data_IF_446699567419
#
_entry.id   IF_446699567419
#
_cell.length_a   1.000
_cell.length_b   1.000
_cell.length_c   1.000
_cell.angle_alpha   90.00
_cell.angle_beta   90.00
_cell.angle_gamma   90.00
#
_symmetry.space_group_name_H-M   'P 1'
#
loop_
_entity.id
_entity.type
_entity.pdbx_description
1 polymer ?
#
# COMPACT_ATOMS: atom_id res chain seq x y z
N UNK A 1 -17.30 8.47 9.37
CA UNK A 1 -16.23 7.22 10.15
C UNK A 1 -16.61 6.46 9.25
N UNK A 2 -15.21 5.62 9.22
CA UNK A 2 -14.62 4.74 7.69
C UNK A 2 -15.23 3.07 8.48
N UNK A 3 -16.10 2.42 7.80
CA UNK A 3 -16.26 1.27 8.10
C UNK A 3 -15.79 0.08 7.54
N UNK A 4 -15.42 -0.96 8.45
CA UNK A 4 -14.86 -2.14 7.70
C UNK A 4 -15.01 -1.97 6.43
N UNK A 5 -16.09 -2.33 6.06
CA UNK A 5 -16.69 -2.94 4.68
C UNK A 5 -15.93 -1.41 3.77
N UNK A 6 -15.75 -0.70 4.09
CA UNK A 6 -15.52 0.57 3.16
C UNK A 6 -13.96 0.91 3.27
N UNK A 7 -13.10 0.84 4.50
CA UNK A 7 -11.68 0.40 4.32
C UNK A 7 -11.76 -0.56 3.34
N UNK A 8 -11.84 -2.06 3.66
CA UNK A 8 -11.39 -3.24 2.81
C UNK A 8 -11.70 -2.85 1.55
N UNK A 9 -12.72 -2.07 1.02
CA UNK A 9 -12.98 -1.48 -0.62
C UNK A 9 -11.92 -0.42 -1.11
N UNK A 10 -11.26 0.20 -0.46
CA UNK A 10 -10.47 1.11 -0.31
C UNK A 10 -9.21 0.61 -0.63
N UNK A 11 -8.72 -0.14 0.20
CA UNK A 11 -7.28 -0.94 0.15
C UNK A 11 -7.50 -1.47 -0.87
N UNK A 12 -8.59 -2.50 -1.35
CA UNK A 12 -8.46 -3.40 -2.09
C UNK A 12 -8.25 -2.83 -3.54
N UNK A 13 -9.11 -1.68 -3.80
CA UNK A 13 -8.97 -0.80 -4.82
C UNK A 13 -7.50 -0.56 -5.06
N UNK A 14 -7.17 0.24 -3.86
CA UNK A 14 -5.43 0.80 -4.02
C UNK A 14 -4.37 -0.50 -4.77
N UNK A 15 -4.67 -2.15 -3.87
CA UNK A 15 -3.96 -2.69 -4.55
C UNK A 15 -3.83 -3.36 -5.82
N UNK A 16 -5.63 -3.20 -6.18
CA UNK A 16 -5.64 -3.37 -7.25
C UNK A 16 -5.01 -2.50 -8.57
N UNK A 17 -4.62 -1.21 -8.25
CA UNK A 17 -4.23 -0.41 -9.59
C UNK A 17 -2.83 -0.49 -8.72
N UNK A 18 -1.99 -0.85 -8.03
CA UNK A 18 -0.89 -1.38 -7.64
C UNK A 18 -0.58 -2.58 -8.70
N UNK A 19 -1.16 -3.68 -8.43
CA UNK A 19 -1.42 -5.16 -8.99
C UNK A 19 -1.19 -4.72 -10.28
N UNK A 20 -1.85 -4.11 -11.22
CA UNK A 20 -2.15 -3.59 -12.53
C UNK A 20 -1.56 -3.41 -12.94
N UNK A 21 -0.73 -2.14 -12.54
CA UNK A 21 0.40 -1.53 -12.62
C UNK A 21 -0.51 -0.07 -13.72
N UNK A 22 -1.93 0.19 -12.77
CA UNK A 22 -2.44 1.19 -13.58
C UNK A 22 -2.54 2.12 -12.70
N UNK A 23 -1.42 2.60 -11.95
CA UNK A 23 -0.74 3.79 -11.12
C UNK A 23 -1.56 5.24 -11.05
N UNK A 24 -2.56 5.43 -11.97
CA UNK A 24 -2.66 6.72 -12.09
C UNK A 24 -3.91 6.45 -11.84
N UNK A 25 -5.18 5.34 -12.32
CA UNK A 25 -6.07 5.26 -11.78
C UNK A 25 -6.35 5.48 -9.92
N UNK A 26 -5.34 5.24 -9.12
CA UNK A 26 -5.39 5.39 -8.11
C UNK A 26 -4.57 6.87 -7.51
N UNK A 27 -5.05 7.48 -8.37
CA UNK A 27 -4.88 9.20 -7.96
C UNK A 27 -5.88 9.62 -7.16
N UNK A 28 -7.26 9.20 -7.13
CA UNK A 28 -8.49 10.07 -6.11
C UNK A 28 -8.64 8.68 -4.94
N UNK A 29 -7.63 8.05 -4.67
CA UNK A 29 -8.01 7.69 -3.68
C UNK A 29 -7.28 8.37 -2.86
N UNK A 30 -6.22 8.74 -2.84
CA UNK A 30 -5.52 9.62 -1.82
C UNK A 30 -5.64 11.37 -1.61
N UNK A 31 -6.11 11.89 -0.53
CA UNK A 31 -6.03 13.22 -0.61
C UNK A 31 -4.94 14.67 -1.17
N UNK A 32 -5.39 15.65 -1.70
CA UNK A 32 -3.86 16.51 -2.19
C UNK A 32 -2.79 16.45 -1.04
N UNK A 33 -3.13 16.54 0.59
CA UNK A 33 -2.08 16.43 1.15
C UNK A 33 -1.98 15.13 1.93
N UNK A 34 -2.32 14.23 1.32
CA UNK A 34 -1.61 12.80 1.91
C UNK A 34 -0.13 12.55 2.15
N UNK A 35 0.32 12.01 3.55
CA UNK A 35 1.61 12.09 4.05
C UNK A 35 1.92 10.87 4.03
N UNK A 36 3.21 10.45 3.55
CA UNK A 36 3.61 8.90 3.74
C UNK A 36 4.79 9.11 4.73
N UNK A 37 4.81 8.78 5.95
CA UNK A 37 6.08 8.31 6.89
C UNK A 37 7.03 7.71 6.56
N UNK A 38 6.63 6.89 5.61
CA UNK A 38 7.83 5.34 5.19
C UNK A 38 8.82 6.75 4.51
N UNK A 39 7.96 7.42 3.18
CA UNK A 39 8.71 7.99 2.26
C UNK A 39 8.91 9.81 2.84
N UNK A 40 8.71 10.00 3.69
CA UNK A 40 8.65 11.52 4.60
C UNK A 40 8.15 12.29 3.43
N UNK A 41 7.35 12.27 2.30
CA UNK A 41 6.90 12.87 1.53
C UNK A 41 5.29 13.22 1.31
N UNK A 42 4.98 14.47 0.76
CA UNK A 42 3.86 14.69 0.80
C UNK A 42 2.95 14.44 -0.30
N UNK A 43 1.54 14.51 -0.53
CA UNK A 43 1.33 13.70 -1.83
C UNK A 43 1.58 12.12 -2.70
N UNK A 44 0.33 11.82 -3.45
CA UNK A 44 0.39 10.48 -4.36
C UNK A 44 1.48 9.93 -5.08
N UNK A 45 2.37 11.22 -5.68
CA UNK A 45 3.42 11.42 -7.00
C UNK A 45 4.38 10.98 -6.34
N UNK A 46 5.23 11.47 -5.20
CA UNK A 46 6.56 10.65 -5.00
C UNK A 46 5.71 8.75 -4.38
N UNK A 47 4.75 8.51 -3.85
CA UNK A 47 4.06 7.24 -3.66
C UNK A 47 4.13 6.31 -5.24
N UNK A 48 3.52 7.26 -6.05
CA UNK A 48 3.46 6.59 -7.51
C UNK A 48 4.79 6.20 -8.24
N UNK A 49 5.98 7.37 -7.77
CA UNK A 49 7.25 6.89 -8.39
C UNK A 49 7.75 6.25 -7.60
N UNK A 50 7.75 5.88 -6.80
CA UNK A 50 8.06 4.82 -5.55
C UNK A 50 7.48 3.50 -6.39
N UNK A 51 6.02 2.95 -6.02
CA UNK A 51 5.82 2.08 -7.09
C UNK A 51 5.96 1.74 -8.58
N UNK A 52 6.76 2.86 -9.19
CA UNK A 52 7.00 2.70 -10.72
C UNK A 52 8.70 1.46 -10.41
N UNK A 53 9.38 2.28 -9.40
CA UNK A 53 10.30 2.04 -9.18
C UNK A 53 10.40 -0.07 -8.74
N UNK A 54 9.72 0.16 -7.83
CA UNK A 54 9.58 -1.29 -7.24
C UNK A 54 9.16 -2.42 -8.42
N UNK A 55 8.04 -2.21 -8.98
CA UNK A 55 7.70 -3.15 -10.17
C UNK A 55 8.68 -2.96 -11.25
N UNK A 56 9.29 -1.80 -11.43
CA UNK A 56 10.62 -1.75 -12.10
C UNK A 56 11.21 -3.50 -11.76
N UNK A 57 12.02 -2.63 -10.89
CA UNK A 57 12.22 -3.56 -9.76
C UNK A 57 12.20 -5.13 -10.07
N UNK A 58 11.01 -5.56 -9.50
CA UNK A 58 10.31 -6.86 -9.58
C UNK A 58 9.24 -6.85 -10.12
N UNK A 59 8.76 -7.07 -11.72
CA UNK A 59 8.04 -7.41 -12.87
C UNK A 59 6.88 -7.78 -11.57
N UNK A 60 7.05 -8.75 -11.35
CA UNK A 60 6.05 -10.12 -10.45
C UNK A 60 5.79 -9.55 -9.40
N UNK A 61 5.87 -8.78 -8.95
CA UNK A 61 5.74 -7.59 -7.40
C UNK A 61 3.87 -7.76 -7.79
N UNK A 62 3.36 -8.56 -6.29
CA UNK A 62 1.74 -8.60 -6.12
C UNK A 62 2.09 -8.24 -4.94
N UNK A 63 1.09 -7.73 -4.31
CA UNK A 63 0.86 -7.50 -2.89
C UNK A 63 -0.88 -7.88 -2.85
N UNK A 64 -1.54 -8.36 -1.86
CA UNK A 64 -2.61 -9.03 -1.04
C UNK A 64 -3.27 -8.83 0.53
N UNK A 65 -3.68 -8.05 0.64
CA UNK A 65 -4.44 -7.81 1.89
C UNK A 65 -4.95 -9.60 2.45
N UNK A 66 -4.47 -9.51 3.66
CA UNK A 66 -4.46 -10.74 4.40
C UNK A 66 -5.56 -10.06 5.76
N UNK A 67 -5.51 -9.09 5.99
CA UNK A 67 -5.73 -8.68 7.51
C UNK A 67 -6.01 -7.20 7.26
N UNK A 68 -7.31 -7.18 7.48
CA UNK A 68 -7.96 -5.80 7.38
C UNK A 68 -8.63 -5.18 9.18
N UNK A 69 -7.81 -4.73 9.64
CA UNK A 69 -8.20 -4.56 11.08
C UNK A 69 -8.72 -2.77 11.03
N UNK A 70 -10.03 -2.16 11.46
CA UNK A 70 -10.12 -0.47 11.35
C UNK A 70 -10.48 -0.42 12.70
N UNK A 71 -9.96 0.91 13.29
CA UNK A 71 -10.23 1.55 14.26
C UNK A 71 -10.36 3.12 14.23
N UNK A 72 -11.45 3.47 14.45
CA UNK A 72 -11.83 5.10 13.76
C UNK A 72 -11.51 5.31 12.57
N UNK A 73 -10.37 6.07 12.54
CA UNK A 73 -10.48 6.59 10.83
C UNK A 73 -8.98 5.87 10.74
N UNK A 74 -8.00 4.82 11.47
CA UNK A 74 -7.35 4.12 11.22
C UNK A 74 -7.32 2.72 10.62
N UNK A 75 -6.61 2.26 9.63
CA UNK A 75 -6.86 1.15 9.20
C UNK A 75 -5.62 -0.08 9.23
N UNK A 76 -5.69 -0.80 9.81
CA UNK A 76 -4.38 -1.68 9.82
C UNK A 76 -4.52 -2.68 8.44
N UNK A 77 -3.19 -2.92 8.05
CA UNK A 77 -3.57 -3.77 7.27
C UNK A 77 -2.16 -4.90 7.10
N UNK A 78 -2.19 -6.00 6.70
CA UNK A 78 -1.19 -6.91 6.73
C UNK A 78 -1.12 -7.15 5.68
N UNK A 79 -0.52 -7.65 4.50
CA UNK A 79 -0.68 -8.03 3.08
C UNK A 79 1.01 -8.62 3.05
N UNK A 80 0.54 -9.87 2.13
CA UNK A 80 1.64 -10.36 2.06
C UNK A 80 2.15 -10.29 0.25
N UNK A 81 3.33 -10.10 0.52
CA UNK A 81 3.95 -9.75 -1.33
C UNK A 81 4.38 -10.59 -1.62
N UNK A 82 4.18 -10.96 -2.89
CA UNK A 82 4.92 -12.04 -3.58
C UNK A 82 5.77 -11.47 -4.97
N UNK A 83 6.87 -12.16 -5.28
CA UNK A 83 7.21 -12.15 -7.20
C UNK A 83 8.42 -11.42 -6.49
N UNK A 84 8.96 -11.48 -5.11
CA UNK A 84 10.05 -10.87 -5.11
C UNK A 84 11.28 -12.07 -4.71
N UNK A 85 10.71 -13.13 -5.67
CA UNK A 85 12.10 -14.37 -6.01
C UNK A 85 12.79 -14.97 -4.36
N UNK A 86 11.91 -14.57 -3.40
CA UNK A 86 12.02 -15.12 -2.27
C UNK A 86 12.18 -17.12 -2.63
N UNK A 87 13.63 -17.26 -1.58
CA UNK A 87 13.87 -19.16 -1.88
C UNK A 87 12.28 -19.77 -1.28
N UNK A 88 12.56 -21.08 -1.75
CA UNK A 88 11.34 -21.78 -1.03
C UNK A 88 11.91 -22.45 0.17
N UNK A 89 10.80 -21.98 1.16
CA UNK A 89 11.18 -22.53 2.50
C UNK A 89 11.86 -21.69 3.28
N UNK A 90 12.43 -20.30 2.80
CA UNK A 90 12.74 -18.63 3.55
C UNK A 90 11.23 -18.36 3.95
N UNK A 91 11.33 -17.81 4.92
CA UNK A 91 10.09 -16.80 5.75
C UNK A 91 9.37 -15.94 4.50
N UNK A 92 8.49 -15.62 4.02
CA UNK A 92 7.59 -14.85 2.79
C UNK A 92 7.20 -13.74 3.77
N UNK A 93 8.08 -12.83 2.33
CA UNK A 93 7.79 -11.16 2.92
C UNK A 93 6.60 -10.60 2.95
N UNK A 94 6.18 -9.83 4.24
CA UNK A 94 4.92 -8.93 4.17
C UNK A 94 4.93 -7.71 4.86
N UNK A 95 3.72 -6.78 4.18
CA UNK A 95 3.82 -5.30 4.81
C UNK A 95 3.23 -4.96 5.82
N UNK A 96 3.24 -4.40 6.81
CA UNK A 96 2.09 -3.84 7.98
C UNK A 96 2.49 -2.52 7.93
N UNK A 97 0.77 -1.61 7.26
CA UNK A 97 0.61 -0.63 7.34
C UNK A 97 -0.63 0.01 8.08
N UNK A 98 -0.70 1.46 8.03
CA UNK A 98 -1.82 1.86 8.79
C UNK A 98 -1.69 2.92 8.13
N UNK A 99 -2.64 3.19 7.23
CA UNK A 99 -3.62 4.22 7.11
C UNK A 99 -4.07 5.11 7.54
N UNK A 100 -4.37 6.35 7.47
CA UNK A 100 -5.39 6.45 7.95
C UNK A 100 -6.36 7.05 6.94
N UNK A 101 -7.70 7.24 7.02
CA UNK A 101 -8.62 7.54 5.68
C UNK A 101 -9.77 8.78 6.39
N UNK A 102 -9.76 9.74 5.58
CA UNK A 102 -10.61 10.61 5.48
C UNK A 102 -11.57 11.26 4.57
N UNK A 103 -12.70 11.63 4.56
CA UNK A 103 -13.58 11.64 3.48
C UNK A 103 -13.36 10.48 2.38
N UNK A 104 -13.21 9.46 2.58
CA UNK A 104 -13.35 7.68 1.86
C UNK A 104 -11.99 7.80 1.21
N UNK A 105 -10.48 8.56 1.27
CA UNK A 105 -9.44 8.44 0.83
C UNK A 105 -8.36 8.64 1.91
N UNK A 106 -7.19 8.08 1.26
CA UNK A 106 -5.87 7.97 2.56
C UNK A 106 -5.88 9.56 2.77
N UNK A 107 -5.10 9.78 3.46
CA UNK A 107 -4.56 10.64 3.73
C UNK A 107 -3.28 10.68 4.76
N UNK A 108 -2.79 9.88 5.34
CA UNK A 108 -2.14 10.05 6.21
C UNK A 108 -1.64 8.07 5.93
N UNK A 109 -0.16 7.76 6.04
CA UNK A 109 0.11 6.04 5.97
C UNK A 109 1.43 6.59 6.49
N UNK A 110 1.16 5.09 7.74
CA UNK A 110 2.67 4.46 8.67
C UNK A 110 2.92 3.16 8.05
N UNK A 111 3.85 2.62 8.08
CA UNK A 111 4.41 1.45 7.78
C UNK A 111 5.41 0.60 8.12
N UNK A 112 5.35 -0.55 8.66
CA UNK A 112 7.08 -1.24 8.41
C UNK A 112 6.76 -1.82 7.28
N UNK A 113 8.01 -2.04 6.53
CA UNK A 113 7.31 -2.35 5.09
C UNK A 113 8.66 -3.52 5.11
N UNK A 114 8.48 -5.14 4.70
CA UNK A 114 9.82 -5.28 3.92
C UNK A 114 9.81 -5.28 2.83
N UNK A 115 10.69 -4.43 2.60
CA UNK A 115 11.18 -4.24 1.29
C UNK A 115 12.61 -4.32 0.77
N UNK A 116 13.11 -5.25 -0.03
CA UNK A 116 14.44 -5.55 -0.66
C UNK A 116 15.52 -4.68 -0.73
N UNK A 117 16.13 -4.26 -0.12
CA UNK A 117 17.14 -3.37 -0.41
C UNK A 117 17.38 -3.31 -1.64
N UNK A 118 17.20 -1.95 -1.89
CA UNK A 118 16.92 -1.25 -3.90
C UNK A 118 18.74 -0.99 -3.80
N UNK A 119 19.80 -1.70 -4.33
CA UNK A 119 21.21 -1.59 -4.33
C UNK A 119 21.52 -2.33 -4.78
#
# INVERSE_FOLDING_TARGET
MTTREDASALVQRMQECFNTRQFDQADDLFTPGFFSHPLGTTGFGAVKDAWRTLTTRFPGLRVVAEDILVDGDKVTVRSSVQGTGTPDGAPQPFLIEIPRVEDGRFAEDWGSTWLPRLG
#
